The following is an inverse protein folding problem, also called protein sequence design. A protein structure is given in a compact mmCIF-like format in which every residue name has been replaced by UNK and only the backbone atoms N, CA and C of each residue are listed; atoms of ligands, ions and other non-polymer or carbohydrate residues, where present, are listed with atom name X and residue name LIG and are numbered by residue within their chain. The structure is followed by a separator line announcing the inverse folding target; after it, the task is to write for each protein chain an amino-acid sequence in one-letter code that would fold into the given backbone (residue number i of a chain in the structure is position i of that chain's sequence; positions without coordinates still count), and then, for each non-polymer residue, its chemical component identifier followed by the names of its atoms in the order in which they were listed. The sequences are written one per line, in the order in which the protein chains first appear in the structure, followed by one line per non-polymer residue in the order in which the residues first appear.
data_IF_394002882626
#
_entry.id   IF_394002882626
#
_cell.length_a   1.000
_cell.length_b   1.000
_cell.length_c   1.000
_cell.angle_alpha   90.00
_cell.angle_beta   90.00
_cell.angle_gamma   90.00
#
_symmetry.space_group_name_H-M   'P 1'
#
loop_
_entity.id
_entity.type
_entity.pdbx_description
1 polymer ?
#
# COMPACT_ATOMS: atom_id res chain seq x y z
N UNK A 1 -31.61 20.13 -64.81
CA UNK A 1 -32.69 21.00 -64.40
C UNK A 1 -32.13 21.93 -62.83
N UNK A 2 -32.90 22.72 -62.70
CA UNK A 2 -31.42 23.96 -61.55
C UNK A 2 -32.81 23.59 -60.07
N UNK A 3 -31.85 24.12 -59.09
CA UNK A 3 -32.91 23.88 -57.98
C UNK A 3 -34.07 24.68 -57.50
N UNK A 4 -34.66 24.37 -57.10
CA UNK A 4 -35.31 25.46 -55.90
C UNK A 4 -35.70 24.39 -54.23
N UNK A 5 -34.89 25.38 -53.31
CA UNK A 5 -35.31 25.67 -52.38
C UNK A 5 -36.73 26.06 -51.77
N UNK A 6 -36.49 25.87 -50.43
CA UNK A 6 -37.08 27.02 -48.99
C UNK A 6 -37.90 26.21 -47.91
N UNK A 7 -38.06 26.36 -46.57
CA UNK A 7 -37.05 27.58 -45.77
C UNK A 7 -36.94 27.08 -44.16
N UNK A 8 -36.10 26.85 -43.76
CA UNK A 8 -36.14 26.70 -41.93
C UNK A 8 -36.54 26.01 -40.98
N UNK A 9 -35.61 25.59 -40.64
CA UNK A 9 -35.79 24.47 -38.94
C UNK A 9 -34.70 25.28 -38.26
N UNK A 10 -34.98 26.44 -37.16
CA UNK A 10 -34.12 27.51 -36.51
C UNK A 10 -34.08 26.17 -35.22
N UNK A 11 -33.32 25.83 -34.37
CA UNK A 11 -33.10 25.72 -33.59
C UNK A 11 -34.14 26.24 -32.36
N UNK A 12 -34.31 25.18 -31.48
CA UNK A 12 -35.38 25.65 -30.65
C UNK A 12 -35.52 23.83 -29.62
N UNK A 13 -34.99 24.82 -28.70
CA UNK A 13 -34.73 24.09 -27.12
C UNK A 13 -35.37 23.19 -27.36
N UNK A 14 -34.71 21.82 -27.02
CA UNK A 14 -35.46 20.68 -26.52
C UNK A 14 -34.10 20.67 -25.21
N UNK A 15 -34.75 20.89 -23.66
CA UNK A 15 -34.28 21.20 -22.62
C UNK A 15 -34.18 19.82 -22.68
N UNK A 16 -33.55 18.48 -22.52
CA UNK A 16 -33.97 17.56 -21.23
C UNK A 16 -32.75 17.54 -20.50
N UNK A 17 -33.56 17.89 -19.09
CA UNK A 17 -32.67 17.63 -17.57
C UNK A 17 -32.46 16.25 -17.47
N UNK A 18 -31.41 15.33 -17.59
CA UNK A 18 -31.16 14.04 -16.70
C UNK A 18 -29.64 14.28 -16.67
N UNK A 19 -29.82 14.19 -14.80
CA UNK A 19 -28.46 13.91 -14.26
C UNK A 19 -27.56 14.49 -13.94
N UNK A 20 -27.07 15.68 -13.31
CA UNK A 20 -26.02 15.83 -12.72
C UNK A 20 -25.00 15.09 -12.09
N UNK A 21 -25.19 14.06 -11.63
CA UNK A 21 -24.40 12.97 -11.24
C UNK A 21 -23.43 12.09 -11.65
N UNK A 22 -23.99 11.63 -12.91
CA UNK A 22 -22.51 11.36 -13.90
C UNK A 22 -21.51 12.02 -14.18
N UNK A 23 -21.66 13.02 -14.70
CA UNK A 23 -20.98 13.82 -15.14
C UNK A 23 -20.07 15.08 -13.93
N UNK A 24 -19.97 14.61 -12.61
CA UNK A 24 -19.28 14.94 -11.69
C UNK A 24 -18.37 13.65 -11.60
N UNK A 25 -19.01 12.65 -11.64
CA UNK A 25 -17.77 11.57 -11.51
C UNK A 25 -16.96 11.63 -12.55
N UNK A 26 -17.10 11.60 -13.93
CA UNK A 26 -16.07 11.97 -15.19
C UNK A 26 -15.18 12.75 -15.00
N UNK A 27 -15.39 13.65 -14.11
CA UNK A 27 -14.50 14.88 -14.32
C UNK A 27 -13.79 14.60 -12.87
N UNK A 28 -13.80 13.96 -11.94
CA UNK A 28 -12.92 13.49 -10.73
C UNK A 28 -11.74 12.66 -11.19
N UNK A 29 -12.15 11.67 -12.54
CA UNK A 29 -10.77 10.53 -13.04
C UNK A 29 -10.02 11.82 -14.23
N UNK A 30 -10.65 12.65 -14.41
CA UNK A 30 -10.13 13.73 -15.48
C UNK A 30 -9.50 14.85 -14.70
N UNK A 31 -9.88 14.74 -13.49
CA UNK A 31 -8.55 16.11 -12.38
C UNK A 31 -7.34 15.53 -12.09
N UNK A 32 -7.29 14.51 -12.43
CA UNK A 32 -5.93 13.86 -12.18
C UNK A 32 -5.18 13.62 -13.31
N UNK A 33 -4.78 14.28 -14.14
CA UNK A 33 -4.33 14.85 -14.99
C UNK A 33 -3.66 16.18 -15.50
N UNK A 34 -3.32 16.62 -14.45
CA UNK A 34 -2.42 18.29 -14.53
C UNK A 34 -1.30 18.08 -13.86
N UNK A 35 -0.50 18.07 -14.48
CA UNK A 35 1.24 17.78 -14.23
C UNK A 35 1.18 16.19 -13.86
N UNK A 36 1.18 15.26 -15.14
CA UNK A 36 1.85 13.55 -15.05
C UNK A 36 3.30 14.39 -15.66
N UNK A 37 4.69 14.14 -14.97
CA UNK A 37 5.93 13.75 -15.48
C UNK A 37 5.11 12.12 -15.25
N UNK A 38 5.21 11.78 -17.11
CA UNK A 38 5.76 10.28 -16.98
C UNK A 38 7.23 10.19 -16.94
N UNK A 39 7.40 10.17 -15.29
CA UNK A 39 9.27 9.79 -15.16
C UNK A 39 8.93 8.31 -15.22
N UNK A 40 9.58 7.84 -16.30
CA UNK A 40 9.76 6.08 -16.12
C UNK A 40 10.20 5.63 -14.84
N UNK A 41 10.92 6.17 -14.18
CA UNK A 41 11.99 5.83 -13.00
C UNK A 41 11.60 6.10 -11.71
N UNK A 42 11.22 5.44 -10.78
CA UNK A 42 11.34 5.78 -9.34
C UNK A 42 11.87 6.93 -8.83
N UNK A 43 11.32 7.88 -8.43
CA UNK A 43 11.85 8.85 -7.62
C UNK A 43 12.78 8.66 -6.52
N UNK A 44 13.67 8.94 -6.69
CA UNK A 44 14.88 8.99 -5.72
C UNK A 44 15.16 9.98 -4.70
N UNK A 45 14.71 9.92 -2.96
CA UNK A 45 14.92 11.04 -2.32
C UNK A 45 16.73 10.65 -2.02
N UNK A 46 17.39 11.11 -2.57
CA UNK A 46 19.11 11.80 -2.42
C UNK A 46 19.79 11.71 -1.49
N UNK A 47 18.37 13.47 -1.06
CA UNK A 47 18.61 13.96 0.39
C UNK A 47 17.85 14.32 1.15
N UNK A 48 18.51 15.17 2.24
CA UNK A 48 17.51 15.38 3.61
C UNK A 48 16.85 16.35 3.05
N UNK A 49 16.12 16.84 1.66
CA UNK A 49 15.09 18.12 0.98
C UNK A 49 13.74 17.60 1.05
N UNK A 50 12.97 18.15 1.69
CA UNK A 50 11.86 17.46 1.69
C UNK A 50 11.01 17.73 0.52
N UNK A 51 10.47 16.82 0.00
CA UNK A 51 9.53 16.33 -1.31
C UNK A 51 7.81 16.65 -1.02
N UNK A 52 7.38 17.62 -1.05
CA UNK A 52 6.26 18.10 -1.13
C UNK A 52 5.17 18.94 -2.09
N UNK A 53 4.36 18.48 -1.57
CA UNK A 53 3.30 18.84 -2.85
C UNK A 53 2.93 18.21 -4.14
N UNK A 54 3.77 17.40 -4.70
CA UNK A 54 4.00 16.44 -5.59
C UNK A 54 3.00 15.79 -5.78
N UNK A 55 2.52 15.14 -7.14
CA UNK A 55 2.40 13.83 -7.72
C UNK A 55 3.42 12.79 -8.64
N UNK A 56 3.24 11.64 -7.61
CA UNK A 56 3.97 10.79 -7.75
C UNK A 56 3.77 9.62 -8.30
N UNK A 57 3.88 9.07 -10.09
CA UNK A 57 3.15 8.16 -10.52
C UNK A 57 4.10 7.00 -11.19
N UNK A 58 3.87 6.09 -11.14
CA UNK A 58 4.48 5.10 -12.10
C UNK A 58 3.63 3.57 -12.58
N UNK A 59 3.56 3.19 -13.63
CA UNK A 59 2.73 1.80 -13.94
C UNK A 59 3.24 1.33 -14.77
N UNK A 60 4.77 0.58 -14.40
CA UNK A 60 5.22 -0.48 -15.33
C UNK A 60 5.62 -1.20 -13.91
N UNK A 61 5.58 -2.54 -13.96
CA UNK A 61 5.64 -3.60 -13.31
C UNK A 61 6.79 -3.47 -12.49
N UNK A 62 6.94 -3.89 -11.41
CA UNK A 62 8.28 -4.06 -10.51
C UNK A 62 9.06 -2.24 -10.44
N UNK A 63 8.16 -1.57 -11.40
CA UNK A 63 8.75 0.04 -10.84
C UNK A 63 8.05 0.91 -9.60
N UNK A 64 8.61 0.90 -8.69
CA UNK A 64 8.15 1.35 -7.66
C UNK A 64 7.92 2.93 -7.60
N UNK A 65 6.88 3.47 -6.83
CA UNK A 65 6.50 5.55 -7.43
C UNK A 65 8.02 5.93 -6.51
N UNK A 66 8.07 5.70 -5.45
CA UNK A 66 9.49 6.73 -4.45
C UNK A 66 10.31 5.33 -3.95
N UNK A 67 11.89 5.68 -4.13
CA UNK A 67 12.76 4.49 -3.20
C UNK A 67 13.52 6.03 -2.30
N UNK A 68 14.25 5.77 -1.42
CA UNK A 68 15.58 6.21 -0.53
C UNK A 68 16.22 5.62 -0.89
N UNK A 69 17.91 6.89 -1.01
CA UNK A 69 18.85 6.57 -1.51
C UNK A 69 19.89 5.92 -0.24
N UNK A 70 20.85 5.05 -0.23
CA UNK A 70 21.52 4.63 1.41
C UNK A 70 22.07 5.92 1.80
N UNK A 71 22.01 5.50 3.36
CA UNK A 71 22.40 6.31 4.18
C UNK A 71 21.58 8.13 3.99
N UNK A 72 20.28 8.16 3.61
CA UNK A 72 19.69 9.50 3.49
C UNK A 72 18.14 9.28 4.77
N UNK A 73 18.08 10.75 4.71
CA UNK A 73 16.88 11.01 5.96
C UNK A 73 15.83 11.39 5.03
N UNK A 74 14.99 10.80 4.34
CA UNK A 74 14.09 11.45 3.59
C UNK A 74 12.77 12.27 4.09
N UNK A 75 11.87 12.93 3.47
CA UNK A 75 10.56 13.10 4.12
C UNK A 75 10.03 13.57 3.00
N UNK A 76 8.53 13.37 3.01
CA UNK A 76 7.07 13.22 2.24
C UNK A 76 6.53 14.05 3.11
N UNK A 77 5.93 15.46 2.41
CA UNK A 77 4.59 15.90 3.10
C UNK A 77 3.70 16.45 2.25
N UNK A 78 2.37 16.14 1.85
CA UNK A 78 1.35 16.66 1.44
C UNK A 78 1.63 16.43 0.28
N UNK A 79 1.76 15.02 -0.09
CA UNK A 79 2.42 14.22 -1.66
C UNK A 79 1.17 13.45 -1.76
N UNK A 80 0.87 13.06 -3.28
CA UNK A 80 0.00 12.01 -3.81
C UNK A 80 1.65 11.22 -4.15
N UNK A 81 1.93 9.84 -4.21
CA UNK A 81 2.22 8.60 -4.35
C UNK A 81 0.89 7.75 -5.34
N UNK A 82 1.61 7.14 -6.29
CA UNK A 82 0.38 6.23 -7.19
C UNK A 82 1.15 5.06 -7.78
N UNK A 83 1.09 4.21 -7.80
CA UNK A 83 1.54 2.86 -8.30
C UNK A 83 0.15 1.86 -9.50
N UNK A 84 0.50 1.59 -10.57
CA UNK A 84 -0.38 0.71 -11.04
C UNK A 84 0.38 -0.63 -11.63
N UNK A 85 1.71 -0.97 -11.62
CA UNK A 85 1.94 -2.14 -12.04
C UNK A 85 2.41 -3.31 -11.62
N UNK A 86 2.05 -4.40 -11.74
CA UNK A 86 2.37 -5.63 -10.96
C UNK A 86 3.73 -5.60 -10.17
N UNK A 87 3.55 -5.35 -8.92
CA UNK A 87 5.23 -5.92 -7.93
C UNK A 87 5.61 -4.55 -7.49
N UNK A 88 4.72 -3.69 -7.93
CA UNK A 88 5.05 -1.91 -7.57
C UNK A 88 4.59 -1.41 -6.43
N UNK A 89 5.41 -1.12 -5.72
CA UNK A 89 5.23 -0.37 -4.39
C UNK A 89 4.83 1.19 -4.37
N UNK A 90 4.38 1.85 -3.52
CA UNK A 90 3.78 3.41 -3.64
C UNK A 90 5.44 3.94 -3.07
N UNK A 91 5.78 3.33 -1.74
CA UNK A 91 7.02 3.70 -1.51
C UNK A 91 7.91 2.06 -0.79
N UNK A 92 9.33 2.21 -1.01
CA UNK A 92 9.88 1.35 -0.89
C UNK A 92 11.39 2.32 0.09
N UNK A 93 11.61 1.54 0.69
CA UNK A 93 12.86 1.66 2.02
C UNK A 93 13.55 0.83 2.55
N UNK A 94 14.34 -0.38 1.56
CA UNK A 94 14.92 -1.10 1.55
C UNK A 94 16.10 -1.60 2.11
N UNK A 95 16.55 -0.88 2.81
CA UNK A 95 17.99 -1.32 3.73
C UNK A 95 17.95 -0.43 5.00
N UNK A 96 19.48 -0.53 5.77
CA UNK A 96 19.84 -0.34 7.21
C UNK A 96 20.45 1.08 6.71
N UNK A 97 20.31 1.85 7.16
CA UNK A 97 20.54 3.70 7.46
C UNK A 97 19.28 4.04 6.55
N UNK A 98 18.04 3.77 5.39
CA UNK A 98 17.53 4.84 5.28
C UNK A 98 16.19 5.07 6.61
N UNK A 99 16.44 5.88 6.15
CA UNK A 99 14.78 6.28 7.05
C UNK A 99 14.01 7.55 6.18
N UNK A 100 12.49 7.29 6.09
CA UNK A 100 11.71 7.89 5.82
C UNK A 100 10.49 8.61 6.64
N UNK A 101 9.88 9.37 6.72
CA UNK A 101 8.89 10.78 7.56
C UNK A 101 8.26 10.39 6.35
N UNK A 102 6.95 10.00 6.63
CA UNK A 102 5.63 10.83 5.64
C UNK A 102 4.59 11.27 6.90
N UNK A 103 3.84 12.49 6.02
CA UNK A 103 3.08 13.60 6.26
C UNK A 103 1.87 13.82 5.22
N UNK A 104 0.82 13.86 6.30
CA UNK A 104 -0.63 14.29 5.27
C UNK A 104 -0.52 14.05 3.75
N UNK A 105 -0.39 13.08 3.57
CA UNK A 105 -0.03 12.40 2.00
C UNK A 105 -0.94 11.14 2.08
N UNK A 106 -1.54 11.47 0.82
CA UNK A 106 -2.10 10.52 -0.50
C UNK A 106 -1.19 9.19 -0.63
N UNK A 107 -1.50 7.94 -0.86
CA UNK A 107 -0.24 6.83 -1.62
C UNK A 107 -1.80 5.93 -1.91
N UNK A 108 -1.12 5.61 -3.31
CA UNK A 108 -2.43 4.72 -3.79
C UNK A 108 -1.86 3.55 -4.33
N UNK A 109 -1.59 2.50 -4.09
CA UNK A 109 -1.35 1.52 -5.54
C UNK A 109 -2.56 0.84 -5.73
N UNK A 110 -1.88 -0.30 -7.23
CA UNK A 110 -3.22 -0.82 -7.79
C UNK A 110 -3.12 -2.10 -8.51
N UNK A 111 -1.55 -2.83 -8.38
CA UNK A 111 -1.28 -3.69 -8.86
C UNK A 111 -1.28 -4.73 -8.41
N UNK A 112 -1.08 -5.88 -8.67
CA UNK A 112 -1.17 -7.39 -8.26
C UNK A 112 0.16 -7.72 -7.39
N UNK A 113 0.18 -8.74 -7.27
CA UNK A 113 1.97 -9.45 -7.20
C UNK A 113 2.12 -10.12 -8.43
N UNK A 114 3.57 -9.49 -8.60
CA UNK A 114 4.22 -9.61 -10.22
C UNK A 114 4.09 -11.68 -11.19
N UNK A 115 4.55 -12.09 -9.41
CA UNK A 115 5.39 -13.45 -10.15
C UNK A 115 5.18 -14.32 -8.67
N UNK A 116 3.45 -14.93 -8.55
CA UNK A 116 3.11 -14.99 -7.29
C UNK A 116 4.02 -16.77 -7.36
N UNK A 117 4.13 -17.49 -7.87
CA UNK A 117 4.45 -18.82 -8.24
C UNK A 117 6.17 -18.78 -7.66
N UNK A 118 6.22 -17.79 -8.05
CA UNK A 118 8.58 -17.75 -8.30
C UNK A 118 8.68 -16.56 -6.80
N UNK A 119 7.76 -16.48 -5.68
CA UNK A 119 7.86 -15.62 -4.78
C UNK A 119 8.07 -14.16 -4.96
N UNK A 120 6.95 -13.82 -5.87
CA UNK A 120 7.10 -12.10 -6.99
C UNK A 120 7.01 -11.90 -5.69
N UNK A 121 6.86 -10.11 -6.08
CA UNK A 121 6.73 -8.88 -4.99
C UNK A 121 5.27 -8.28 -5.28
N UNK A 122 4.88 -7.87 -3.60
CA UNK A 122 3.88 -7.13 -3.71
C UNK A 122 3.19 -5.95 -4.36
N UNK A 123 2.22 -5.33 -4.79
CA UNK A 123 2.15 -3.94 -5.09
C UNK A 123 1.93 -3.81 -3.67
N UNK A 124 2.12 -3.44 -2.46
CA UNK A 124 1.77 -2.87 -1.62
C UNK A 124 2.12 -1.66 -1.53
N UNK A 125 1.44 -0.67 -0.68
CA UNK A 125 1.54 1.12 -0.47
C UNK A 125 2.79 1.21 -0.08
N UNK A 126 2.75 1.19 1.33
CA UNK A 126 4.28 1.55 1.84
C UNK A 126 4.87 0.33 2.64
N UNK A 127 6.02 0.40 1.98
CA UNK A 127 6.89 -0.81 2.38
C UNK A 127 8.23 -0.27 2.97
N UNK A 128 8.70 -0.82 4.41
CA UNK A 128 10.09 -0.94 4.97
C UNK A 128 10.56 -2.22 4.90
N UNK A 129 11.60 -2.80 4.62
CA UNK A 129 12.35 -3.91 4.24
C UNK A 129 13.73 -3.68 4.56
N UNK A 130 14.36 -4.99 4.75
CA UNK A 130 15.68 -5.20 5.37
C UNK A 130 16.50 -4.12 6.02
N UNK A 131 16.01 -3.80 6.99
CA UNK A 131 16.56 -2.64 7.94
C UNK A 131 15.92 -1.29 7.48
N UNK A 132 15.21 -0.79 6.54
CA UNK A 132 14.42 0.55 6.40
C UNK A 132 13.56 0.79 7.79
N UNK A 133 13.60 1.93 7.60
CA UNK A 133 12.35 2.50 8.55
C UNK A 133 11.78 3.84 8.40
N UNK A 134 10.52 3.30 8.86
CA UNK A 134 9.41 4.48 7.94
C UNK A 134 8.43 5.24 9.12
N UNK A 135 8.33 6.42 9.41
CA UNK A 135 7.74 7.19 10.46
C UNK A 135 6.45 7.88 9.76
N UNK A 136 5.19 7.56 9.76
CA UNK A 136 4.26 8.26 9.52
C UNK A 136 3.55 9.68 10.72
N UNK A 137 3.24 10.25 10.34
CA UNK A 137 2.80 11.33 11.32
C UNK A 137 1.75 11.99 10.46
N UNK A 138 0.03 13.02 11.09
CA UNK A 138 -0.77 13.67 10.60
C UNK A 138 -1.54 12.53 10.11
N UNK A 139 -2.05 13.47 8.75
CA UNK A 139 -3.58 12.84 8.24
C UNK A 139 -2.96 12.10 6.87
N UNK A 140 -3.02 10.67 7.00
CA UNK A 140 -2.44 10.26 5.89
C UNK A 140 -3.42 9.27 5.29
N UNK A 141 -3.86 9.03 3.79
CA UNK A 141 -4.34 8.35 3.02
C UNK A 141 -3.83 7.14 2.76
N UNK A 142 -4.10 5.87 2.95
CA UNK A 142 -2.96 4.47 2.31
C UNK A 142 -4.33 3.57 1.85
N UNK A 143 -4.14 3.84 0.10
CA UNK A 143 -4.91 2.38 -0.35
C UNK A 143 -4.55 1.59 -1.17
N UNK A 144 -4.88 0.29 -1.31
CA UNK A 144 -3.97 -0.41 -1.89
C UNK A 144 -5.42 -1.51 -2.58
N UNK A 145 -5.00 -1.42 -3.85
CA UNK A 145 -5.62 -2.24 -4.61
C UNK A 145 -4.68 -3.57 -5.03
N UNK A 146 -5.39 -4.71 -5.78
CA UNK A 146 -5.15 -5.51 -6.40
C UNK A 146 -4.47 -7.19 -5.31
N UNK A 147 -4.16 -8.04 -6.11
CA UNK A 147 -4.07 -9.86 -5.73
C UNK A 147 -3.22 -9.08 -4.67
N UNK A 148 -2.88 -10.20 -3.58
CA UNK A 148 -1.65 -10.14 -2.52
C UNK A 148 -1.13 -8.57 -2.07
N UNK A 149 -1.94 -8.12 -2.57
CA UNK A 149 -1.17 -6.55 -2.01
C UNK A 149 -1.19 -6.04 -0.42
N UNK A 150 -0.37 -5.30 -0.13
CA UNK A 150 -0.95 -4.68 1.61
C UNK A 150 -1.20 -3.27 1.98
N UNK A 151 -1.49 -2.75 2.69
CA UNK A 151 -1.09 -1.14 2.69
C UNK A 151 -0.08 -0.75 3.17
N UNK A 152 0.03 -1.66 4.33
CA UNK A 152 1.29 -0.92 5.28
C UNK A 152 2.20 -2.90 5.19
N UNK A 153 3.23 -2.80 5.09
CA UNK A 153 4.25 -3.91 4.90
C UNK A 153 5.76 -3.63 5.58
N UNK A 154 5.91 -3.84 6.60
CA UNK A 154 6.93 -4.14 7.66
C UNK A 154 7.87 -5.66 7.15
N UNK A 155 8.83 -6.06 6.76
CA UNK A 155 9.64 -7.22 5.94
C UNK A 155 10.50 -7.38 6.35
N UNK A 156 11.03 -8.24 6.64
CA UNK A 156 13.01 -8.84 6.91
C UNK A 156 13.30 -10.36 6.09
N UNK A 157 13.89 -10.89 5.53
CA UNK A 157 14.69 -11.84 5.16
C UNK A 157 15.81 -12.15 6.00
N UNK A 158 16.72 -12.67 6.88
CA UNK A 158 17.46 -13.74 7.25
C UNK A 158 18.33 -14.41 6.66
N UNK A 159 18.13 -14.51 5.29
CA UNK A 159 18.83 -15.28 4.23
C UNK A 159 20.20 -14.65 4.36
N UNK A 160 20.41 -13.45 4.82
CA UNK A 160 22.26 -13.12 4.63
C UNK A 160 22.51 -12.57 5.98
N UNK A 161 23.95 -12.58 7.01
CA UNK A 161 24.13 -12.78 7.98
C UNK A 161 24.12 -11.58 8.61
N UNK A 162 23.69 -10.29 8.28
CA UNK A 162 23.30 -9.41 8.06
C UNK A 162 21.74 -9.43 9.40
N UNK A 163 22.21 -8.45 10.50
CA UNK A 163 20.71 -8.53 11.34
C UNK A 163 20.32 -7.07 11.48
N UNK A 164 18.69 -6.78 10.55
CA UNK A 164 18.88 -5.77 9.93
C UNK A 164 17.30 -5.92 10.22
N UNK A 165 16.57 -4.81 11.92
CA UNK A 165 15.20 -4.92 11.83
C UNK A 165 14.90 -3.64 11.23
N UNK A 166 13.29 -4.15 10.66
CA UNK A 166 12.45 -3.16 10.11
C UNK A 166 11.41 -2.60 10.67
N UNK A 167 11.15 -1.00 10.88
CA UNK A 167 10.68 -0.62 11.42
C UNK A 167 9.80 -0.05 10.66
N UNK A 168 7.97 -0.24 10.72
CA UNK A 168 7.23 1.28 9.98
C UNK A 168 6.51 1.44 11.16
N UNK A 169 6.81 2.48 11.66
CA UNK A 169 5.52 2.98 12.59
C UNK A 169 4.63 4.35 12.26
N UNK A 170 3.30 4.51 12.55
CA UNK A 170 2.53 5.49 12.50
C UNK A 170 1.74 5.77 13.53
N UNK A 171 1.58 7.38 13.58
CA UNK A 171 0.87 8.31 15.14
C UNK A 171 -0.17 9.39 14.28
N UNK A 172 -0.70 9.52 15.33
CA UNK A 172 -2.02 10.32 14.85
C UNK A 172 -3.46 9.75 13.80
N UNK A 173 -2.96 10.26 12.33
CA UNK A 173 -4.43 9.10 11.87
C UNK A 173 -3.99 9.28 10.40
N UNK A 174 -3.77 7.57 9.98
CA UNK A 174 -3.39 6.83 9.15
C UNK A 174 -5.04 5.88 8.71
N UNK A 175 -5.07 6.31 7.39
CA UNK A 175 -6.75 5.49 7.37
C UNK A 175 -6.40 4.58 5.91
N UNK A 176 -6.39 3.29 6.65
CA UNK A 176 -5.66 2.34 5.62
C UNK A 176 -6.97 1.71 4.41
N UNK A 177 -7.12 1.73 3.15
CA UNK A 177 -8.20 0.79 2.55
C UNK A 177 -7.44 -0.16 1.61
N UNK A 178 -7.61 -1.28 2.02
CA UNK A 178 -7.18 -2.38 1.34
C UNK A 178 -8.20 -3.23 0.40
N UNK A 179 -8.35 -4.27 -0.86
CA UNK A 179 -8.71 -4.90 -1.77
C UNK A 179 -8.16 -5.60 -2.54
N UNK A 180 -9.30 -6.70 -2.71
CA UNK A 180 -7.92 -7.13 -3.98
C UNK A 180 -8.10 -9.09 -3.01
N UNK A 181 -7.85 -9.93 -3.75
CA UNK A 181 -7.90 -11.46 -3.21
C UNK A 181 -6.53 -11.13 -2.16
N UNK A 182 -6.89 -11.75 -1.54
CA UNK A 182 -5.69 -12.01 -0.19
C UNK A 182 -5.13 -10.71 -0.03
N UNK A 183 -5.65 -9.50 -0.19
CA UNK A 183 -5.22 -8.33 -0.08
C UNK A 183 -5.09 -8.03 1.31
N UNK A 184 -3.94 -7.64 2.37
CA UNK A 184 -4.20 -7.06 3.98
C UNK A 184 -3.98 -5.74 4.43
N UNK A 185 -4.56 -5.41 4.98
CA UNK A 185 -4.33 -3.72 5.57
C UNK A 185 -3.24 -3.68 5.96
N UNK A 186 -2.62 -4.36 6.92
CA UNK A 186 -1.52 -3.63 7.71
C UNK A 186 -0.15 -5.69 7.93
N UNK A 187 0.68 -5.54 7.41
CA UNK A 187 1.53 -6.85 7.25
C UNK A 187 3.03 -6.49 7.67
N UNK A 188 3.27 -7.58 9.14
CA UNK A 188 4.27 -7.40 9.48
C UNK A 188 4.99 -9.18 9.27
N UNK A 189 6.31 -9.24 8.57
CA UNK A 189 6.63 -10.66 7.97
C UNK A 189 8.14 -11.06 8.38
N UNK A 190 8.27 -11.79 8.96
CA UNK A 190 9.89 -12.04 9.56
C UNK A 190 10.68 -13.36 8.79
N UNK A 191 10.78 -13.91 8.24
CA UNK A 191 11.26 -15.43 7.23
C UNK A 191 10.16 -16.58 8.06
N UNK A 192 9.01 -16.15 7.36
CA UNK A 192 7.69 -17.21 7.19
C UNK A 192 7.98 -18.51 7.99
N UNK A 193 9.09 -18.95 6.99
CA UNK A 193 9.69 -20.05 6.13
C UNK A 193 9.86 -20.43 4.67
N UNK A 194 11.15 -20.70 4.77
CA UNK A 194 11.93 -21.18 3.33
C UNK A 194 10.85 -21.52 2.06
N UNK A 195 9.85 -22.40 2.25
CA UNK A 195 9.03 -22.92 1.46
C UNK A 195 7.37 -21.99 1.28
N UNK A 196 7.27 -20.79 2.21
CA UNK A 196 6.62 -19.59 2.44
C UNK A 196 7.13 -18.48 2.04
N UNK A 197 6.07 -17.77 1.70
CA UNK A 197 6.12 -16.34 1.02
C UNK A 197 5.12 -15.29 2.32
N UNK A 198 5.42 -14.03 2.29
CA UNK A 198 5.20 -12.95 3.26
C UNK A 198 3.22 -12.89 3.77
N UNK A 199 2.70 -13.35 2.34
CA UNK A 199 1.44 -13.37 1.80
C UNK A 199 0.51 -14.44 1.64
N UNK A 200 1.12 -16.09 2.04
CA UNK A 200 0.79 -17.14 2.04
C UNK A 200 -0.32 -16.98 2.61
N UNK A 201 -1.18 -17.64 2.59
CA UNK A 201 -2.28 -17.68 3.34
C UNK A 201 -2.25 -18.14 4.57
N UNK A 202 -3.00 -18.15 5.96
CA UNK A 202 -2.77 -18.34 7.18
C UNK A 202 -3.21 -19.71 7.64
N UNK A 203 -3.49 -20.59 6.77
CA UNK A 203 -4.14 -21.96 6.72
C UNK A 203 -3.41 -22.39 5.92
N UNK A 204 -2.57 -22.01 5.11
CA UNK A 204 -1.72 -23.23 4.18
C UNK A 204 -0.87 -24.36 4.70
N UNK A 205 -1.03 -25.60 4.51
CA UNK A 205 -0.18 -26.39 5.04
C UNK A 205 1.52 -26.78 4.68
N UNK A 206 2.14 -25.19 4.53
CA UNK A 206 3.34 -25.02 4.11
C UNK A 206 4.33 -25.10 5.14
N UNK A 207 5.85 -25.72 4.96
CA UNK A 207 6.41 -25.79 6.02
C UNK A 207 6.67 -24.20 6.75
N UNK A 208 6.82 -24.25 8.18
CA UNK A 208 7.05 -23.03 8.71
C UNK A 208 8.56 -22.93 8.81
N UNK A 209 9.17 -23.94 8.65
CA UNK A 209 11.35 -24.11 8.73
C UNK A 209 11.83 -23.60 8.27
N UNK A 210 12.66 -22.49 9.08
CA UNK A 210 13.72 -22.20 8.07
C UNK A 210 15.25 -23.08 8.66
N UNK A 211 15.98 -23.33 7.43
CA UNK A 211 17.44 -23.94 8.22
C UNK A 211 18.30 -23.30 8.78
N UNK A 212 18.13 -21.78 8.86
CA UNK A 212 18.51 -20.75 10.01
C UNK A 212 17.90 -20.42 10.94
N UNK A 213 18.83 -20.08 11.93
CA UNK A 213 17.70 -18.78 13.38
C UNK A 213 17.34 -17.66 12.34
N UNK A 214 15.60 -17.54 12.78
CA UNK A 214 15.07 -15.96 12.75
C UNK A 214 15.96 -15.18 13.66
N UNK A 215 16.50 -13.79 13.45
CA UNK A 215 17.25 -13.24 14.21
C UNK A 215 16.60 -12.11 14.07
N UNK A 216 16.57 -11.16 12.64
CA UNK A 216 15.98 -9.84 12.30
C UNK A 216 14.49 -10.07 12.98
N UNK A 217 14.02 -8.60 12.68
CA UNK A 217 12.66 -8.14 13.17
C UNK A 217 11.86 -7.62 12.57
N UNK A 218 10.78 -7.41 12.00
CA UNK A 218 9.55 -7.00 11.35
C UNK A 218 8.97 -6.17 12.27
N UNK A 219 8.82 -4.91 12.83
CA UNK A 219 8.16 -4.20 13.55
C UNK A 219 6.92 -3.36 12.85
N UNK A 220 5.72 -3.61 13.04
CA UNK A 220 4.88 -2.66 12.82
C UNK A 220 3.78 -1.90 13.70
N UNK A 221 3.84 -0.90 13.54
CA UNK A 221 2.84 -0.19 14.87
C UNK A 221 2.29 1.41 14.24
N UNK A 222 0.90 0.84 14.67
CA UNK A 222 -0.14 1.81 14.16
C UNK A 222 -0.99 2.31 15.32
N UNK A 223 -1.18 3.86 15.76
CA UNK A 223 -1.72 4.45 16.53
C UNK A 223 -2.52 5.60 16.23
N UNK A 224 -3.73 4.99 16.67
CA UNK A 224 -4.42 6.25 15.44
C UNK A 224 -4.86 5.73 13.63
N UNK A 225 -5.94 6.37 13.83
CA UNK A 225 -6.91 5.44 12.25
C UNK A 225 -7.67 4.78 12.28
N UNK A 226 -7.35 4.27 11.32
CA UNK A 226 -8.57 2.67 10.84
C UNK A 226 -7.93 2.18 9.81
N UNK A 227 -7.97 0.70 9.97
CA UNK A 227 -7.90 -0.10 8.95
C UNK A 227 -9.20 -0.61 8.09
N UNK A 228 -9.34 -0.44 6.84
CA UNK A 228 -10.46 -1.52 5.77
C UNK A 228 -10.19 -2.14 5.29
N UNK A 229 -10.08 -3.59 5.51
CA UNK A 229 -10.08 -4.79 3.98
C UNK A 229 -11.03 -5.30 3.79
N UNK A 230 -11.07 -4.97 2.44
CA UNK A 230 -12.51 -5.81 1.17
C UNK A 230 -11.79 -6.73 0.69
N UNK A 231 -11.91 -7.83 0.67
CA UNK A 231 -11.15 -8.79 -0.37
C UNK A 231 -11.75 -10.47 0.24
N UNK A 232 -11.70 -10.81 -0.59
CA UNK A 232 -12.00 -12.84 -0.70
C UNK A 232 -10.50 -13.23 -0.02
N UNK A 233 -10.48 -13.96 1.51
CA UNK A 233 -9.88 -14.44 2.39
C UNK A 233 -8.26 -13.16 2.60
N UNK A 234 -9.13 -12.08 2.66
CA UNK A 234 -7.80 -10.91 3.21
C UNK A 234 -7.62 -10.63 4.52
N UNK A 235 -6.63 -10.17 4.81
CA UNK A 235 -5.89 -9.62 6.46
C UNK A 235 -6.42 -8.58 6.94
N UNK A 236 -6.81 -7.92 7.82
CA UNK A 236 -6.93 -7.03 8.82
C UNK A 236 -5.68 -6.65 8.79
N UNK A 237 -5.03 -7.44 10.02
CA UNK A 237 -3.70 -7.15 10.34
C UNK A 237 -2.96 -8.77 10.14
N UNK A 238 -2.18 -8.78 9.89
CA UNK A 238 -1.66 -10.51 9.55
C UNK A 238 0.27 -10.07 10.19
N UNK A 239 0.64 -11.06 11.17
CA UNK A 239 2.00 -11.65 11.63
C UNK A 239 2.42 -12.55 11.24
N UNK A 240 2.95 -12.58 10.50
CA UNK A 240 3.45 -13.94 9.61
C UNK A 240 5.01 -14.11 9.86
N UNK A 241 5.48 -14.98 10.19
CA UNK A 241 6.80 -15.64 11.03
C UNK A 241 7.36 -14.93 12.62
N UNK A 242 8.27 -15.41 12.94
CA UNK A 242 8.89 -15.73 14.42
C UNK A 242 8.81 -14.71 15.09
N UNK A 243 9.42 -13.66 14.00
CA UNK A 243 9.97 -12.27 14.96
C UNK A 243 9.00 -11.04 13.93
N UNK A 244 7.79 -11.34 13.70
CA UNK A 244 6.77 -10.42 12.87
C UNK A 244 6.09 -9.84 14.21
N UNK A 245 5.68 -8.72 14.52
CA UNK A 245 4.73 -8.22 15.47
C UNK A 245 4.05 -6.63 15.26
N UNK A 246 3.61 -6.99 15.11
CA UNK A 246 2.42 -5.57 15.16
C UNK A 246 1.75 -5.03 16.18
N UNK A 247 1.36 -3.78 16.70
CA UNK A 247 0.94 -2.99 17.68
C UNK A 247 -0.10 -2.33 16.86
N UNK A 248 -1.49 -2.46 17.45
CA UNK A 248 -2.32 -1.64 17.24
C UNK A 248 -2.83 -0.49 18.27
N UNK A 249 -2.86 0.02 18.65
CA UNK A 249 -3.28 1.24 19.75
C UNK A 249 -4.25 2.39 19.08
N UNK A 250 -5.33 2.25 19.68
CA UNK A 250 -6.57 3.62 19.20
C UNK A 250 -7.04 3.50 17.65
N UNK A 251 -7.09 2.06 17.15
CA UNK A 251 -7.67 1.94 15.50
C UNK A 251 -8.76 0.86 15.50
N UNK A 252 -9.11 2.16 14.28
CA UNK A 252 -10.60 0.96 13.95
C UNK A 252 -10.46 0.14 12.89
N UNK A 253 -10.67 -1.32 13.19
CA UNK A 253 -10.40 -2.35 12.13
C UNK A 253 -11.49 -3.02 11.70
N UNK A 254 -11.63 -2.99 10.14
CA UNK A 254 -12.67 -3.50 9.60
C UNK A 254 -12.48 -4.29 8.49
N UNK A 255 -13.05 -5.77 8.50
CA UNK A 255 -12.62 -6.58 7.12
C UNK A 255 -14.18 -6.76 6.60
N UNK A 256 -14.69 -7.08 5.48
CA UNK A 256 -15.35 -7.17 5.33
C UNK A 256 -15.59 -7.97 3.63
N UNK A 257 -16.12 -9.30 3.52
CA UNK A 257 -15.96 -10.54 2.75
C UNK A 257 -15.66 -11.80 3.18
N UNK A 258 -16.36 -12.78 2.70
CA UNK A 258 -16.13 -14.38 2.50
C UNK A 258 -15.01 -14.76 2.79
N UNK A 259 -14.14 -15.58 3.70
CA UNK A 259 -12.91 -15.77 3.94
C UNK A 259 -11.88 -15.11 4.81
N UNK A 260 -12.62 -13.68 5.28
CA UNK A 260 -11.52 -12.46 5.67
C UNK A 260 -11.69 -12.72 7.21
N UNK A 261 -10.40 -12.33 7.74
CA UNK A 261 -9.51 -12.26 8.78
C UNK A 261 -9.60 -11.32 9.28
N UNK A 262 -9.98 -10.53 10.38
CA UNK A 262 -9.94 -9.27 11.13
C UNK A 262 -8.01 -9.32 11.55
N UNK A 263 -7.89 -10.23 12.24
CA UNK A 263 -6.65 -10.29 12.89
C UNK A 263 -6.12 -11.84 12.59
N UNK A 264 -4.95 -12.13 11.96
CA UNK A 264 -4.08 -13.24 11.60
C UNK A 264 -2.86 -13.21 12.05
N UNK A 265 -2.37 -14.48 12.94
CA UNK A 265 -1.33 -14.35 13.50
C UNK A 265 -0.64 -15.97 12.85
N UNK A 266 0.77 -16.09 12.54
CA UNK A 266 1.17 -17.07 12.23
C UNK A 266 2.71 -16.96 12.68
N UNK A 267 2.78 -17.76 13.80
CA UNK A 267 4.40 -17.64 14.80
C UNK A 267 4.34 -16.22 15.47
N UNK A 268 3.97 -15.12 14.80
CA UNK A 268 4.27 -13.67 15.14
C UNK A 268 3.39 -13.22 16.19
N UNK A 269 3.62 -12.08 16.61
CA UNK A 269 3.00 -11.43 17.48
C UNK A 269 2.32 -9.90 16.98
N UNK A 270 0.58 -10.10 17.98
CA UNK A 270 0.15 -9.06 17.54
C UNK A 270 -0.82 -8.84 18.91
N UNK A 271 -0.60 -7.64 19.33
CA UNK A 271 -0.99 -6.46 19.89
C UNK A 271 -1.84 -5.24 20.07
N UNK A 272 -3.10 -5.74 20.44
CA UNK A 272 -4.59 -4.59 20.38
C UNK A 272 -4.99 -3.83 21.99
N UNK A 273 -4.96 -2.94 21.42
CA UNK A 273 -5.22 -1.80 22.73
C UNK A 273 -5.99 -0.73 22.07
N UNK A 274 -7.08 -0.34 23.39
CA UNK A 274 -8.13 0.80 22.87
C UNK A 274 -8.83 0.85 21.75
N UNK A 275 -8.65 -0.32 20.62
CA UNK A 275 -9.11 -0.45 19.20
C UNK A 275 -9.93 -1.32 19.70
N UNK A 276 -11.02 -1.11 18.10
CA UNK A 276 -12.38 -1.77 18.09
C UNK A 276 -12.21 -2.63 16.79
N UNK A 277 -12.60 -4.00 16.71
CA UNK A 277 -12.47 -5.14 15.38
C UNK A 277 -13.98 -5.05 15.04
N UNK A 278 -14.09 -5.14 14.18
CA UNK A 278 -15.39 -5.47 13.01
C UNK A 278 -15.00 -6.29 12.00
N UNK A 279 -15.82 -7.54 11.76
CA UNK A 279 -15.96 -8.77 10.89
C UNK A 279 -17.38 -9.03 9.96
#
# INVERSE_FOLDING_TARGET
MKLKKLPGFSLGLIALAVGNAYATQLLDDYSIISYMTDEESPIEIKDNNPISNGEYLTTEDESHAVKVDDGVTGYINNASVMTSGDGSYGISVDSQNKVLYISDSDIKTSGSVSDKENGGITASAVVSEFGGTIFMNGDNSVESGGAYSAGLLSQVNDSEKMVNNTRLETTDKTNIVTSGENAVGVLACSSPGESRTCVDAVDDEVSDSNSYEVISRADLKMNGGSITTNGINSYGAYANGKKAYINLDYVALETVADGSYAVAIRQGNIDIKNSSITT
#
